data_IF_704236682142
#
_entry.id   IF_704236682142
#
_cell.length_a   1.000
_cell.length_b   1.000
_cell.length_c   1.000
_cell.angle_alpha   90.00
_cell.angle_beta   90.00
_cell.angle_gamma   90.00
#
_symmetry.space_group_name_H-M   'P 1'
#
loop_
_entity.id
_entity.type
_entity.pdbx_description
1 polymer ?
#
# COMPACT_ATOMS: atom_id res chain seq x y z
N UNK A 1 4.57 -13.76 -15.16
CA UNK A 1 4.17 -14.32 -14.04
C UNK A 1 3.13 -13.55 -13.68
N UNK A 2 1.73 -14.33 -14.32
CA UNK A 2 0.03 -13.40 -14.04
C UNK A 2 0.18 -13.09 -12.59
N UNK A 3 0.14 -12.25 -11.95
CA UNK A 3 -0.58 -12.18 -10.57
C UNK A 3 -1.84 -13.04 -10.15
N UNK A 4 -1.39 -13.71 -9.11
CA UNK A 4 -2.65 -14.74 -8.79
C UNK A 4 -4.06 -13.52 -7.98
N UNK A 5 -5.36 -13.72 -8.33
CA UNK A 5 -6.27 -12.84 -7.70
C UNK A 5 -6.20 -12.45 -5.88
N UNK A 6 -5.52 -13.40 -5.55
CA UNK A 6 -5.65 -12.96 -4.32
C UNK A 6 -4.27 -12.26 -4.06
N UNK A 7 -2.80 -11.87 -4.50
CA UNK A 7 -2.55 -11.01 -4.76
C UNK A 7 -2.40 -9.44 -4.86
N UNK A 8 -3.80 -9.58 -5.91
CA UNK A 8 -4.89 -8.37 -6.77
C UNK A 8 -4.91 -7.81 -5.09
N UNK A 9 -5.98 -8.55 -4.48
CA UNK A 9 -6.80 -8.01 -3.44
C UNK A 9 -5.88 -7.33 -1.95
N UNK A 10 -4.81 -8.42 -2.03
CA UNK A 10 -3.56 -8.02 -1.02
C UNK A 10 -3.35 -6.19 -1.21
N UNK A 11 -3.05 -6.11 -2.36
CA UNK A 11 -2.13 -4.81 -3.03
C UNK A 11 -3.17 -3.83 -2.96
N UNK A 12 -4.25 -4.43 -3.90
CA UNK A 12 -5.67 -3.18 -3.47
C UNK A 12 -5.21 -2.64 -2.13
N UNK A 13 -5.76 -3.80 -1.45
CA UNK A 13 -5.96 -2.97 0.06
C UNK A 13 -4.81 -1.88 1.13
N UNK A 14 -3.10 -2.56 0.30
CA UNK A 14 -2.14 -1.34 0.27
C UNK A 14 -2.38 -0.25 0.36
N UNK A 15 -2.71 -0.19 -1.18
CA UNK A 15 -3.20 0.76 -1.98
C UNK A 15 -4.01 1.80 -1.42
N UNK A 16 -4.94 1.67 -1.23
CA UNK A 16 -6.27 2.18 -0.67
C UNK A 16 -5.75 2.50 1.02
N UNK A 17 -5.33 1.82 1.72
CA UNK A 17 -4.49 2.48 2.85
C UNK A 17 -3.66 3.19 3.15
N UNK A 18 -2.49 3.43 2.03
CA UNK A 18 -1.88 4.38 1.37
C UNK A 18 -2.39 5.36 1.21
N UNK A 19 -3.43 6.03 0.51
CA UNK A 19 -4.32 7.28 -0.37
C UNK A 19 -5.00 7.44 1.57
N UNK A 20 -5.29 6.52 2.00
CA UNK A 20 -6.51 7.27 3.34
C UNK A 20 -5.31 7.53 4.48
N UNK A 21 -4.23 7.14 4.43
CA UNK A 21 -3.30 7.14 5.80
C UNK A 21 -2.39 8.58 5.10
N UNK A 22 -2.20 8.81 4.05
CA UNK A 22 -1.62 9.90 3.57
C UNK A 22 -2.49 10.98 3.97
N UNK A 23 -3.94 11.18 3.81
CA UNK A 23 -4.44 12.09 4.03
C UNK A 23 -5.37 12.52 5.13
N UNK A 24 -5.23 11.52 6.35
CA UNK A 24 -6.33 11.22 7.36
C UNK A 24 -5.00 11.46 8.79
N UNK A 25 -3.54 10.83 8.35
CA UNK A 25 -2.90 9.80 9.20
C UNK A 25 -3.53 8.34 9.72
N UNK A 26 -2.87 7.65 10.47
CA UNK A 26 -2.73 6.58 10.92
C UNK A 26 -3.50 6.34 11.97
N UNK A 27 -3.62 7.34 13.19
CA UNK A 27 -4.74 6.90 14.10
C UNK A 27 -6.35 7.09 13.86
N UNK A 28 -6.37 8.28 13.19
CA UNK A 28 -7.67 8.70 12.88
C UNK A 28 -8.38 7.64 11.38
N UNK A 29 -7.30 6.65 10.87
CA UNK A 29 -7.64 5.72 9.79
C UNK A 29 -8.24 4.55 10.33
N UNK A 30 -9.31 4.00 10.85
CA UNK A 30 -9.77 2.58 11.47
C UNK A 30 -9.76 1.39 10.11
N UNK A 31 -9.84 0.28 10.55
CA UNK A 31 -9.80 -0.81 9.53
C UNK A 31 -10.78 -0.86 8.87
N UNK A 32 -12.11 -0.47 9.88
CA UNK A 32 -13.36 -0.48 8.76
C UNK A 32 -13.81 0.38 7.89
N UNK A 33 -12.63 1.37 7.91
CA UNK A 33 -12.94 2.78 6.89
C UNK A 33 -11.86 1.90 5.66
N UNK A 34 -10.89 1.33 6.04
CA UNK A 34 -10.19 0.94 4.82
C UNK A 34 -11.02 -0.20 4.22
N UNK A 35 -11.45 -1.28 4.78
CA UNK A 35 -12.26 -2.51 4.30
C UNK A 35 -13.30 -1.96 3.89
N UNK A 36 -13.99 -0.67 3.66
CA UNK A 36 -15.01 -0.14 3.20
C UNK A 36 -14.88 0.44 1.78
N UNK A 37 -13.67 1.44 2.12
CA UNK A 37 -13.43 1.82 0.70
C UNK A 37 -12.67 1.06 -0.19
N UNK A 38 -11.93 -0.14 -0.02
CA UNK A 38 -11.23 -1.43 -0.58
C UNK A 38 -12.30 -2.33 -1.25
N UNK A 39 -13.45 -2.21 -1.29
CA UNK A 39 -14.44 -3.15 -1.18
C UNK A 39 -14.07 -4.54 -0.88
N UNK A 40 -13.39 -5.01 0.68
CA UNK A 40 -12.95 -6.31 0.48
C UNK A 40 -14.22 -6.80 1.48
N UNK A 41 -14.19 -7.80 1.85
CA UNK A 41 -14.82 -8.30 3.38
C UNK A 41 -13.86 -8.63 4.51
N UNK A 42 -14.30 -7.84 5.61
CA UNK A 42 -13.56 -8.13 6.46
C UNK A 42 -12.80 -9.03 7.11
N UNK A 43 -13.61 -10.57 6.56
CA UNK A 43 -12.45 -12.00 6.94
C UNK A 43 -11.35 -12.07 5.78
N UNK A 44 -11.44 -11.35 4.77
CA UNK A 44 -10.78 -11.44 3.84
C UNK A 44 -9.02 -10.05 4.24
N UNK A 45 -9.80 -9.24 4.51
CA UNK A 45 -8.58 -7.78 5.32
C UNK A 45 -8.02 -8.61 6.51
N UNK A 46 -8.35 -9.41 7.60
CA UNK A 46 -7.22 -10.07 8.65
C UNK A 46 -6.83 -10.90 7.94
N UNK A 47 -7.28 -12.11 7.27
CA UNK A 47 -6.30 -12.98 6.42
C UNK A 47 -5.33 -12.38 5.72
N UNK A 48 -5.26 -11.37 5.68
CA UNK A 48 -3.80 -10.92 4.89
C UNK A 48 -3.30 -9.80 5.77
N UNK A 49 -3.93 -8.82 6.84
CA UNK A 49 -3.35 -8.28 8.02
C UNK A 49 -4.37 -8.43 8.97
N UNK A 50 -3.03 -9.44 10.15
CA UNK A 50 -3.66 -9.66 11.13
C UNK A 50 -4.18 -8.22 11.85
N UNK A 51 -3.58 -7.57 11.76
CA UNK A 51 -3.39 -6.44 12.73
C UNK A 51 -3.30 -4.73 12.03
N UNK A 52 -4.11 -4.02 12.29
CA UNK A 52 -3.43 -2.23 11.55
C UNK A 52 -1.88 -1.93 11.82
N UNK A 53 -1.26 -2.43 12.67
CA UNK A 53 0.18 -2.24 12.87
C UNK A 53 0.71 -3.06 11.61
N UNK A 54 1.05 -3.97 10.94
CA UNK A 54 1.11 -4.72 10.34
C UNK A 54 0.58 -3.70 8.82
N UNK A 55 -0.39 -4.20 8.41
CA UNK A 55 -1.03 -2.93 7.45
C UNK A 55 -0.37 -1.78 7.32
N UNK A 56 0.30 -1.19 8.09
CA UNK A 56 0.98 0.22 8.53
C UNK A 56 2.28 -0.19 8.03
N UNK A 57 2.79 -1.33 8.69
CA UNK A 57 4.06 -1.79 7.84
C UNK A 57 4.84 -1.86 6.55
N UNK A 58 3.36 -2.58 5.41
CA UNK A 58 3.09 -3.11 4.29
C UNK A 58 2.71 -1.50 3.55
N UNK A 59 2.08 -0.62 3.95
CA UNK A 59 2.13 0.32 3.52
C UNK A 59 3.42 1.40 3.20
N UNK A 60 4.34 1.18 4.01
CA UNK A 60 5.55 1.94 4.42
C UNK A 60 6.24 1.30 3.00
N UNK A 61 6.88 -0.23 3.63
CA UNK A 61 7.41 -1.05 2.60
C UNK A 61 6.95 -0.79 1.10
N UNK A 62 5.44 -0.56 0.86
CA UNK A 62 5.03 -0.26 -0.58
C UNK A 62 5.74 0.95 -0.89
N UNK A 63 6.00 2.12 0.05
CA UNK A 63 5.53 3.13 -0.53
C UNK A 63 7.45 3.44 -0.81
N UNK A 64 8.24 2.79 0.24
CA UNK A 64 9.55 2.66 0.04
C UNK A 64 10.04 1.85 -1.53
N UNK A 65 9.53 1.11 -1.77
CA UNK A 65 9.88 -0.09 -3.03
C UNK A 65 9.08 0.79 -4.08
N UNK A 66 8.32 1.98 -3.98
CA UNK A 66 8.00 2.84 -5.30
C UNK A 66 8.89 3.82 -5.34
N UNK A 67 9.26 4.55 -4.27
CA UNK A 67 10.17 5.59 -3.80
C UNK A 67 11.25 5.09 -4.81
N UNK A 68 12.37 4.33 -4.52
CA UNK A 68 13.16 3.70 -4.93
C UNK A 68 13.61 3.40 -6.29
N UNK A 69 12.39 2.72 -7.15
CA UNK A 69 12.10 2.75 -8.22
C UNK A 69 11.82 4.14 -9.06
N UNK A 70 11.31 5.07 -8.46
CA UNK A 70 11.65 6.19 -8.87
C UNK A 70 12.91 6.91 -9.20
N UNK A 71 13.50 6.74 -8.03
CA UNK A 71 15.12 6.98 -7.85
C UNK A 71 15.65 6.39 -8.98
N UNK A 72 15.83 5.24 -9.09
CA UNK A 72 16.26 4.17 -10.09
C UNK A 72 16.31 4.70 -11.77
N UNK A 73 15.24 5.22 -11.64
CA UNK A 73 13.98 5.42 -13.20
C UNK A 73 14.94 7.06 -13.58
N UNK A 74 14.78 8.04 -12.57
CA UNK A 74 15.43 9.10 -12.91
C UNK A 74 17.16 9.03 -13.33
N UNK A 75 17.56 8.43 -12.39
CA UNK A 75 19.12 7.89 -12.92
C UNK A 75 19.52 7.40 -14.19
N UNK A 76 18.59 6.54 -14.13
CA UNK A 76 18.75 5.81 -15.95
C UNK A 76 18.44 6.49 -16.73
N UNK A 77 17.49 7.66 -16.95
CA UNK A 77 16.73 8.72 -17.77
C UNK A 77 18.03 10.13 -18.05
N UNK A 78 19.57 10.05 -16.79
CA UNK A 78 19.94 10.77 -17.31
C UNK A 78 19.90 12.31 -17.51
N UNK A 79 19.49 12.86 -16.11
CA UNK A 79 19.94 14.22 -15.87
C UNK A 79 21.37 14.24 -15.46
N UNK A 80 21.74 15.00 -16.14
CA UNK A 80 23.77 15.54 -16.25
C UNK A 80 23.58 16.06 -14.68
N UNK A 81 24.29 16.15 -13.92
CA UNK A 81 24.41 17.15 -12.74
C UNK A 81 25.00 18.58 -13.27
N UNK A 82 24.07 19.87 -13.45
CA UNK A 82 24.16 21.06 -13.91
C UNK A 82 25.71 21.41 -13.21
#
# INVERSE_FOLDING_TARGET
MTPSPVSDKRQHVVETAYVLFKRAGFHATGIDRIIAEADVAKMTMYRHFPSKDELIVEVLDYRAMRFDRQLDRLAQEGIPPE
#
